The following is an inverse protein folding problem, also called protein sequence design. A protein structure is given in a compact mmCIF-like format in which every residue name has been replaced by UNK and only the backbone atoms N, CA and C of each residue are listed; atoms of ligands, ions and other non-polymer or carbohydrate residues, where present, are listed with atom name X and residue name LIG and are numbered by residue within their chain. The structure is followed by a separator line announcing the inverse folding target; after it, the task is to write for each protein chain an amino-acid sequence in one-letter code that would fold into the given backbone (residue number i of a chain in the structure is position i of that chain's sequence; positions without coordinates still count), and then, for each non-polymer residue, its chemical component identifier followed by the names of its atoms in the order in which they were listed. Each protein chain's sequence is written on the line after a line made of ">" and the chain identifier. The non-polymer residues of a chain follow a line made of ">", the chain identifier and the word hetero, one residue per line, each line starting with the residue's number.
data_IF_575032331900
#
_entry.id   IF_575032331900
#
_cell.length_a   1.000
_cell.length_b   1.000
_cell.length_c   1.000
_cell.angle_alpha   90.00
_cell.angle_beta   90.00
_cell.angle_gamma   90.00
#
_symmetry.space_group_name_H-M   'P 1'
#
loop_
_entity.id
_entity.type
_entity.pdbx_description
1 polymer ?
#
# COMPACT_ATOMS: atom_id res chain seq x y z
N UNK A 1 -5.14 -7.07 -1.17
CA UNK A 1 -4.41 -7.28 -2.64
C UNK A 1 -3.23 -6.32 -2.68
N UNK A 2 -2.60 -5.82 -1.41
CA UNK A 2 -1.02 -6.14 -1.97
C UNK A 2 -0.53 -7.01 -2.11
N UNK A 3 0.76 -6.90 -3.35
CA UNK A 3 1.88 -7.67 -3.94
C UNK A 3 2.69 -8.42 -2.68
N UNK A 4 3.54 -9.23 -3.04
CA UNK A 4 4.65 -9.43 -2.21
C UNK A 4 5.39 -8.35 -2.19
N UNK A 5 6.03 -8.14 -1.08
CA UNK A 5 7.29 -6.74 -1.22
C UNK A 5 5.93 -5.50 -0.86
N UNK A 6 4.60 -5.71 -0.86
CA UNK A 6 3.99 -4.45 -0.78
C UNK A 6 4.08 -3.40 -1.87
N UNK A 7 4.41 -2.04 -1.44
CA UNK A 7 4.59 -0.77 -2.58
C UNK A 7 5.60 -1.04 -3.72
N UNK A 8 6.75 -1.73 -3.36
CA UNK A 8 7.12 -1.98 -4.36
C UNK A 8 6.76 -3.46 -5.24
N UNK A 9 6.12 -4.31 -4.73
CA UNK A 9 5.43 -5.22 -5.90
C UNK A 9 4.37 -4.55 -6.68
N UNK A 10 3.50 -3.19 -6.25
CA UNK A 10 2.39 -2.57 -6.88
C UNK A 10 3.70 -1.47 -8.37
N UNK A 11 4.49 -1.11 -8.18
CA UNK A 11 5.83 -0.92 -8.96
C UNK A 11 6.25 -1.92 -10.06
N UNK A 12 6.16 -3.47 -9.16
CA UNK A 12 6.82 -4.05 -10.22
C UNK A 12 5.72 -4.58 -11.06
N UNK A 13 4.53 -4.52 -10.32
CA UNK A 13 3.02 -4.77 -11.38
C UNK A 13 2.63 -3.90 -12.35
N UNK A 14 2.60 -2.55 -12.19
CA UNK A 14 1.98 -1.29 -13.42
C UNK A 14 2.68 -1.69 -14.47
N UNK A 15 3.36 -2.20 -14.81
CA UNK A 15 3.84 -2.42 -16.44
C UNK A 15 3.01 -3.11 -16.94
N UNK A 16 2.54 -3.91 -16.37
CA UNK A 16 1.36 -5.22 -17.06
C UNK A 16 -0.03 -4.72 -17.26
N UNK A 17 -0.48 -3.05 -16.62
CA UNK A 17 -1.93 -3.32 -16.56
C UNK A 17 -1.67 -1.48 -17.03
N UNK A 18 -2.76 -1.33 -17.61
CA UNK A 18 -3.13 -0.06 -17.99
C UNK A 18 -3.23 0.95 -17.21
N UNK A 19 -2.01 1.77 -16.56
CA UNK A 19 -1.80 2.85 -15.65
C UNK A 19 -0.85 2.50 -14.79
N UNK A 20 -1.09 2.57 -13.53
CA UNK A 20 -0.97 2.33 -12.04
C UNK A 20 -1.16 0.60 -11.64
N UNK A 21 -0.83 0.11 -11.48
CA UNK A 21 -1.56 -1.07 -10.45
C UNK A 21 -1.83 -0.96 -9.09
N UNK A 22 -3.03 -0.56 -8.51
CA UNK A 22 -3.57 -0.59 -7.32
C UNK A 22 -3.84 -1.45 -6.39
N UNK A 23 -3.39 -1.58 -5.05
CA UNK A 23 -3.61 -2.58 -4.36
C UNK A 23 -4.93 -2.87 -3.74
N UNK A 24 -5.68 -1.65 -4.10
CA UNK A 24 -7.11 -1.24 -3.80
C UNK A 24 -8.08 -1.82 -4.42
N UNK A 25 -7.85 -1.93 -5.99
CA UNK A 25 -8.18 -2.27 -6.82
C UNK A 25 -8.44 -4.37 -6.79
N UNK A 26 -6.80 -4.32 -6.65
CA UNK A 26 -6.93 -5.74 -6.32
C UNK A 26 -7.82 -6.36 -5.55
N UNK A 27 -7.98 -5.85 -4.38
CA UNK A 27 -8.70 -6.27 -3.10
C UNK A 27 -9.62 -6.50 -3.65
N UNK A 28 -10.42 -5.43 -4.34
CA UNK A 28 -11.80 -5.29 -5.14
C UNK A 28 -12.04 -6.59 -6.02
N UNK A 29 -11.15 -7.04 -6.73
CA UNK A 29 -10.99 -7.96 -7.55
C UNK A 29 -10.93 -9.51 -7.09
N UNK A 30 -10.68 -9.58 -5.84
CA UNK A 30 -10.54 -10.26 -4.87
C UNK A 30 -11.38 -10.65 -4.24
N UNK A 31 -12.84 -9.66 -3.45
CA UNK A 31 -14.00 -10.22 -3.04
C UNK A 31 -14.97 -10.14 -4.21
N UNK A 32 -14.61 -9.53 -5.28
CA UNK A 32 -15.65 -10.10 -6.05
C UNK A 32 -15.59 -10.80 -7.20
N UNK A 33 -14.38 -10.69 -7.94
CA UNK A 33 -14.20 -12.43 -8.60
C UNK A 33 -13.37 -13.43 -8.79
N UNK A 34 -12.23 -13.14 -7.67
CA UNK A 34 -11.59 -14.08 -7.42
C UNK A 34 -11.64 -15.54 -5.84
N UNK A 35 -12.55 -14.44 -5.11
CA UNK A 35 -12.82 -15.29 -4.30
C UNK A 35 -14.48 -14.40 -3.90
N UNK A 36 -15.40 -14.45 -4.55
CA UNK A 36 -16.59 -13.65 -4.04
C UNK A 36 -17.12 -13.78 -2.92
N UNK A 37 -17.21 -13.11 -2.16
CA UNK A 37 -17.71 -12.54 -0.66
C UNK A 37 -19.00 -12.20 -0.46
N UNK A 38 -19.73 -11.93 -1.77
CA UNK A 38 -20.99 -11.06 -1.15
C UNK A 38 -21.12 -9.91 -0.09
N UNK A 39 -20.12 -8.70 -0.42
CA UNK A 39 -19.54 -7.79 0.67
C UNK A 39 -20.90 -6.76 -0.28
N UNK A 40 -21.23 -6.16 1.24
CA UNK A 40 -22.05 -5.17 1.00
C UNK A 40 -21.03 -3.73 0.40
N UNK A 41 -21.53 -3.09 -1.14
CA UNK A 41 -21.38 -1.97 -1.56
C UNK A 41 -20.43 -1.39 -1.28
N UNK A 42 -21.00 -0.62 0.19
CA UNK A 42 -20.22 0.58 1.20
C UNK A 42 -19.03 -0.30 1.72
N UNK A 43 -18.66 -1.38 1.52
CA UNK A 43 -17.55 -2.22 2.14
C UNK A 43 -16.41 -2.18 1.13
N UNK A 44 -17.19 -2.59 -0.34
CA UNK A 44 -16.49 -2.34 -1.87
C UNK A 44 -16.05 -1.27 -1.94
N UNK A 45 -16.55 -0.09 -1.94
CA UNK A 45 -16.33 1.51 -2.45
C UNK A 45 -15.07 1.70 -0.84
N UNK A 46 -15.31 1.48 0.22
CA UNK A 46 -14.45 1.94 1.35
C UNK A 46 -13.37 1.27 1.10
N UNK A 47 -13.45 -0.27 0.79
CA UNK A 47 -12.03 -0.87 -0.10
C UNK A 47 -11.64 -0.18 -1.63
N UNK A 48 -11.89 0.06 -1.93
CA UNK A 48 -11.74 0.80 -3.50
C UNK A 48 -10.47 2.06 -3.20
N UNK A 49 -11.94 2.99 -2.73
CA UNK A 49 -11.47 4.28 -2.47
C UNK A 49 -10.81 4.88 -1.41
N UNK A 50 -10.06 3.86 0.00
CA UNK A 50 -9.25 4.22 1.04
C UNK A 50 -7.96 4.50 0.80
N UNK A 51 -7.44 4.78 -0.31
CA UNK A 51 -6.01 5.18 -0.57
C UNK A 51 -6.20 6.72 -0.95
N UNK A 52 -4.86 7.27 -0.69
CA UNK A 52 -5.03 8.82 -1.64
C UNK A 52 -4.86 8.57 -2.80
N UNK A 53 -4.24 7.76 -3.25
CA UNK A 53 -4.30 7.98 -4.68
C UNK A 53 -5.60 8.03 -5.58
N UNK A 54 -6.72 7.36 -5.64
CA UNK A 54 -7.52 7.36 -5.53
C UNK A 54 -8.84 8.33 -5.37
N UNK A 55 -9.26 8.93 -7.02
CA UNK A 55 -10.04 9.94 -7.08
C UNK A 55 -11.56 9.28 -8.18
N UNK A 56 -12.46 9.61 -7.81
CA UNK A 56 -13.49 10.27 -6.82
C UNK A 56 -12.78 9.24 -5.54
N UNK A 57 -12.73 10.12 -4.23
CA UNK A 57 -12.62 8.98 -2.64
C UNK A 57 -13.77 8.10 -2.80
N UNK A 58 -13.97 7.46 -1.71
CA UNK A 58 -15.28 6.63 -1.05
C UNK A 58 -16.17 7.67 -0.84
N UNK A 59 -17.41 6.85 -1.33
CA UNK A 59 -18.38 7.79 -0.89
C UNK A 59 -19.07 7.85 0.04
N UNK A 60 -18.87 6.98 1.63
CA UNK A 60 -19.50 7.16 2.43
C UNK A 60 -18.20 7.61 3.73
N UNK A 61 -19.09 8.22 4.81
CA UNK A 61 -17.94 9.08 5.44
C UNK A 61 -17.49 7.90 6.27
N UNK A 62 -17.85 7.02 6.48
CA UNK A 62 -16.68 5.51 7.26
C UNK A 62 -15.78 5.56 6.24
N UNK A 63 -16.10 5.46 5.05
CA UNK A 63 -14.72 4.96 4.19
C UNK A 63 -13.56 6.10 3.97
N UNK A 64 -14.28 7.42 4.31
CA UNK A 64 -13.59 8.71 4.18
C UNK A 64 -13.06 8.84 5.46
N UNK A 65 -13.38 8.22 6.86
CA UNK A 65 -12.89 8.08 8.10
C UNK A 65 -11.35 6.94 7.87
N UNK A 66 -11.52 5.76 6.96
CA UNK A 66 -10.87 4.64 6.64
C UNK A 66 -9.26 6.10 6.30
N UNK A 67 -9.76 6.52 5.05
CA UNK A 67 -8.26 6.97 4.54
C UNK A 67 -7.57 7.97 5.50
N UNK A 68 -8.12 8.55 6.04
CA UNK A 68 -7.26 8.81 7.71
C UNK A 68 -6.51 7.82 8.23
N UNK A 69 -7.53 7.27 9.34
CA UNK A 69 -7.05 6.33 10.26
C UNK A 69 -5.93 5.52 9.54
N UNK A 70 -5.94 5.35 8.15
CA UNK A 70 -4.66 4.36 7.11
C UNK A 70 -3.67 4.97 7.27
N UNK A 71 -3.74 6.81 6.96
CA UNK A 71 -2.29 7.24 6.95
C UNK A 71 -2.17 7.98 8.03
N UNK A 72 -3.00 8.10 9.10
CA UNK A 72 -2.01 8.20 10.67
C UNK A 72 -1.02 7.16 10.91
N UNK A 73 -1.65 5.97 10.70
CA UNK A 73 -1.32 4.62 11.33
C UNK A 73 0.13 4.37 10.65
N UNK A 74 -0.16 4.32 9.33
CA UNK A 74 1.24 4.10 8.77
C UNK A 74 2.45 4.91 9.01
N UNK A 75 1.98 6.48 8.95
CA UNK A 75 3.06 7.43 8.83
C UNK A 75 3.77 7.40 10.67
N UNK A 76 2.78 7.07 11.52
CA UNK A 76 3.78 7.19 13.07
C UNK A 76 4.48 5.70 13.01
N UNK A 77 3.59 4.95 12.37
CA UNK A 77 4.28 3.28 12.86
C UNK A 77 5.70 3.29 11.65
N UNK A 78 5.72 3.80 10.64
CA UNK A 78 7.09 3.47 9.60
C UNK A 78 7.81 4.56 10.41
N UNK A 79 7.73 5.71 10.79
CA UNK A 79 8.61 6.45 11.22
C UNK A 79 9.26 5.78 12.89
N UNK A 80 8.15 4.83 14.19
CA UNK A 80 8.64 4.07 14.84
C UNK A 80 9.90 3.14 14.38
N UNK A 81 9.31 2.52 13.28
CA UNK A 81 10.77 1.55 12.64
C UNK A 81 11.56 1.72 12.50
N UNK A 82 11.31 3.24 11.28
CA UNK A 82 12.96 3.46 11.08
C UNK A 82 14.00 3.88 12.33
N UNK A 83 12.73 4.76 13.66
CA UNK A 83 14.22 4.74 14.82
C UNK A 83 14.55 3.34 15.57
N UNK A 84 13.68 1.66 15.58
CA UNK A 84 13.86 1.20 15.85
C UNK A 84 15.07 0.35 14.84
N UNK A 85 15.09 0.60 13.72
CA UNK A 85 16.08 0.06 12.72
C UNK A 85 17.03 1.34 12.80
N UNK A 86 17.09 1.72 13.87
CA UNK A 86 18.66 3.03 13.51
C UNK A 86 18.79 3.51 12.43
N UNK A 87 17.66 3.85 11.47
CA UNK A 87 17.67 4.84 10.31
C UNK A 87 17.54 6.18 10.85
N UNK A 88 16.68 6.68 11.22
CA UNK A 88 16.27 8.03 11.89
C UNK A 88 16.72 8.00 13.78
N UNK A 89 16.57 8.94 14.24
CA UNK A 89 17.02 9.38 15.43
C UNK A 89 15.74 10.04 16.20
N UNK A 90 15.27 10.42 17.39
CA UNK A 90 14.40 11.42 17.72
C UNK A 90 15.06 12.77 17.02
N UNK A 91 16.11 13.16 16.95
CA UNK A 91 16.61 14.65 16.73
C UNK A 91 16.47 14.66 15.14
N UNK A 92 16.39 13.96 14.67
CA UNK A 92 16.25 13.85 12.98
C UNK A 92 14.81 14.13 12.60
N UNK A 93 14.03 14.11 13.35
CA UNK A 93 12.41 14.42 13.38
C UNK A 93 12.38 16.14 12.88
N UNK A 94 11.58 16.78 11.95
CA UNK A 94 11.29 18.06 11.53
C UNK A 94 10.74 18.92 12.74
N UNK A 95 11.39 19.79 13.01
CA UNK A 95 10.92 20.57 13.99
C UNK A 95 9.53 21.16 14.01
N UNK A 96 9.07 21.49 12.85
CA UNK A 96 8.07 21.91 12.40
C UNK A 96 6.90 21.26 12.52
N UNK A 97 7.09 19.89 12.23
CA UNK A 97 6.45 18.73 12.53
C UNK A 97 6.24 18.41 14.04
N UNK A 98 7.22 18.11 15.26
CA UNK A 98 7.00 18.70 16.24
C UNK A 98 6.23 19.50 17.34
N UNK A 99 6.07 21.03 16.65
CA UNK A 99 5.51 21.82 17.08
C UNK A 99 4.00 21.58 16.95
N UNK A 100 3.64 21.12 15.74
CA UNK A 100 2.58 21.12 15.32
C UNK A 100 1.82 19.49 15.89
N UNK A 101 2.42 17.99 16.11
CA UNK A 101 1.77 16.97 16.68
C UNK A 101 2.63 16.43 18.33
N UNK A 102 3.24 17.53 18.07
CA UNK A 102 3.84 17.23 19.77
C UNK A 102 4.90 16.10 20.22
N UNK A 103 5.10 15.24 21.07
CA UNK A 103 6.19 14.69 21.41
C UNK A 103 5.94 13.59 20.91
N UNK A 104 6.68 12.80 19.68
CA UNK A 104 6.37 11.84 18.79
C UNK A 104 6.10 10.63 19.33
N UNK A 105 5.10 9.73 18.89
CA UNK A 105 4.43 8.16 19.30
C UNK A 105 3.09 8.54 19.54
N UNK A 106 2.91 7.91 20.76
CA UNK A 106 1.17 7.63 21.33
C UNK A 106 0.39 9.38 21.01
N UNK A 107 1.00 9.91 21.58
CA UNK A 107 0.38 11.40 21.41
C UNK A 107 0.41 12.04 19.73
N UNK A 108 1.41 11.64 18.98
CA UNK A 108 0.66 12.27 17.61
C UNK A 108 -0.24 11.70 16.87
N UNK A 109 -0.85 10.11 16.97
CA UNK A 109 -1.54 9.57 16.71
C UNK A 109 -2.98 9.80 17.62
N UNK A 110 -2.93 10.52 18.65
CA UNK A 110 -4.20 11.24 19.56
C UNK A 110 -4.56 12.59 18.83
N UNK A 111 -3.30 13.03 18.64
CA UNK A 111 -3.54 14.32 18.24
C UNK A 111 -4.34 14.65 16.80
N UNK A 112 -3.61 13.81 15.75
CA UNK A 112 -4.31 13.56 14.42
C UNK A 112 -5.52 13.07 14.44
N UNK A 113 -5.84 12.42 15.29
CA UNK A 113 -7.43 11.25 15.54
C UNK A 113 -8.23 13.02 16.18
N UNK A 114 -8.31 13.47 16.89
CA UNK A 114 -8.96 14.75 17.40
C UNK A 114 -8.63 15.92 16.22
N UNK A 115 -7.68 16.36 15.38
CA UNK A 115 -7.95 16.92 14.59
C UNK A 115 -8.73 16.84 13.68
N UNK A 116 -9.03 15.33 13.12
CA UNK A 116 -9.96 14.79 12.67
C UNK A 116 -11.43 15.32 13.00
N UNK A 117 -11.78 14.67 14.09
CA UNK A 117 -12.98 14.77 14.47
C UNK A 117 -13.26 15.92 15.21
N UNK A 118 -12.64 16.68 15.06
CA UNK A 118 -12.94 18.39 15.82
C UNK A 118 -13.37 19.05 14.55
N UNK A 119 -12.52 18.84 13.51
CA UNK A 119 -12.66 19.61 11.81
C UNK A 119 -13.97 19.05 11.43
N UNK A 120 -13.80 17.65 11.08
CA UNK A 120 -15.38 16.71 10.98
C UNK A 120 -16.73 17.56 11.73
N UNK A 121 -16.46 17.60 13.26
CA UNK A 121 -17.70 17.96 13.31
C UNK A 121 -17.95 19.96 13.21
N UNK A 122 -17.13 20.03 13.26
CA UNK A 122 -17.33 21.80 12.45
C UNK A 122 -17.80 21.88 11.25
N UNK A 123 -17.48 20.91 9.84
CA UNK A 123 -17.63 21.18 8.85
C UNK A 123 -19.08 20.21 8.53
N UNK A 124 -19.50 19.29 9.36
CA UNK A 124 -20.51 18.27 9.15
C UNK A 124 -20.05 17.59 8.17
N UNK A 125 -18.72 16.96 7.63
CA UNK A 125 -17.69 16.43 6.58
C UNK A 125 -16.75 15.66 6.88
N UNK A 126 -16.61 14.43 6.84
CA UNK A 126 -15.04 14.02 7.33
C UNK A 126 -13.88 14.76 6.89
N UNK A 127 -13.13 15.57 7.53
CA UNK A 127 -11.99 16.62 7.18
C UNK A 127 -11.19 16.69 8.46
N UNK A 128 -9.74 16.81 8.08
CA UNK A 128 -8.83 16.97 9.15
C UNK A 128 -8.16 18.62 8.89
N UNK A 129 -8.22 19.42 10.42
CA UNK A 129 -7.63 20.61 10.26
C UNK A 129 -6.23 21.08 9.50
N UNK A 130 -6.63 22.02 8.41
CA UNK A 130 -5.85 22.09 7.49
C UNK A 130 -3.97 22.24 8.06
N UNK A 131 -3.84 22.90 9.09
CA UNK A 131 -2.99 22.62 9.90
C UNK A 131 -2.13 21.13 9.78
N UNK A 132 -2.93 20.56 10.22
CA UNK A 132 -2.45 19.27 11.04
C UNK A 132 -2.15 18.71 9.48
N UNK A 133 -3.60 18.76 8.60
CA UNK A 133 -2.69 18.07 7.55
C UNK A 133 -1.84 18.51 6.65
N UNK A 134 -1.02 19.35 6.66
CA UNK A 134 0.28 20.23 5.84
C UNK A 134 1.21 19.31 6.72
N UNK A 135 1.12 19.43 7.65
CA UNK A 135 2.15 19.05 8.33
C UNK A 135 2.22 17.48 8.30
N UNK A 136 0.96 16.56 8.36
CA UNK A 136 1.19 15.61 7.87
C UNK A 136 2.30 14.90 6.15
N UNK A 137 1.27 15.67 5.41
CA UNK A 137 1.99 15.52 3.80
C UNK A 137 3.56 16.27 4.35
N UNK A 138 4.21 17.36 4.90
CA UNK A 138 5.43 17.19 4.93
C UNK A 138 6.11 16.25 5.80
N UNK A 139 5.65 15.21 7.18
CA UNK A 139 6.51 14.90 7.62
C UNK A 139 6.41 13.11 7.00
N UNK A 140 4.87 12.92 5.88
CA UNK A 140 5.44 12.20 5.16
C UNK A 140 6.47 12.37 3.78
N UNK A 141 6.76 13.52 3.58
CA UNK A 141 7.90 14.02 2.42
C UNK A 141 9.00 13.49 3.20
N UNK A 142 9.51 14.12 4.18
CA UNK A 142 10.41 13.97 4.95
C UNK A 142 10.68 12.24 5.07
N UNK A 143 9.42 11.45 5.87
CA UNK A 143 9.78 10.10 5.38
C UNK A 143 10.24 9.25 4.24
N UNK A 144 9.52 9.66 3.13
CA UNK A 144 9.95 9.33 1.69
C UNK A 144 11.64 9.79 1.76
N UNK A 145 11.72 10.87 1.64
CA UNK A 145 13.60 11.48 1.43
C UNK A 145 14.18 10.70 2.29
N UNK A 146 14.46 10.27 3.82
CA UNK A 146 15.20 9.93 4.60
C UNK A 146 14.90 8.51 5.00
N UNK A 147 13.95 7.56 4.56
CA UNK A 147 13.97 5.97 4.98
C UNK A 147 13.84 5.33 3.69
N UNK A 148 13.49 5.95 2.53
CA UNK A 148 12.46 5.03 1.17
C UNK A 148 13.64 5.72 0.24
N UNK A 149 14.04 6.65 0.14
CA UNK A 149 14.91 6.86 -1.35
C UNK A 149 16.58 6.91 -0.75
N UNK A 150 16.26 5.96 0.47
CA UNK A 150 18.23 5.39 0.60
C UNK A 150 18.49 3.92 -0.17
N UNK A 151 19.82 4.42 -0.32
CA UNK A 151 20.58 3.28 -1.62
C UNK A 151 20.21 1.91 -1.29
N UNK A 152 20.21 1.57 0.03
CA UNK A 152 19.90 0.22 0.63
C UNK A 152 18.31 -0.17 0.53
N UNK A 153 17.37 0.58 0.68
CA UNK A 153 15.98 0.71 0.26
C UNK A 153 15.71 0.49 -1.20
N UNK A 154 16.51 1.19 -1.84
CA UNK A 154 16.68 0.79 -3.52
C UNK A 154 16.70 0.03 -4.01
N UNK A 155 18.07 -0.62 -3.42
CA UNK A 155 18.57 -1.98 -4.23
C UNK A 155 18.05 -2.92 -3.47
N UNK A 156 17.71 -2.94 -2.58
CA UNK A 156 15.85 -4.29 -1.71
C UNK A 156 14.78 -4.05 -2.83
N UNK A 157 14.29 -2.77 -3.51
CA UNK A 157 13.33 -2.47 -4.28
C UNK A 157 13.38 -2.77 -5.18
N UNK A 158 14.64 -2.18 -6.01
CA UNK A 158 14.98 -3.14 -7.39
C UNK A 158 15.20 -4.90 -7.44
N UNK A 159 15.72 -5.14 -5.99
CA UNK A 159 15.13 -6.37 -6.50
C UNK A 159 14.20 -7.35 -6.32
N UNK A 160 13.68 -6.54 -5.34
CA UNK A 160 11.65 -7.16 -5.08
C UNK A 160 11.01 -7.31 -6.20
N UNK A 161 11.20 -6.00 -7.49
CA UNK A 161 10.68 -6.01 -8.82
C UNK A 161 10.99 -6.64 -9.68
N UNK A 162 12.31 -6.77 -9.81
CA UNK A 162 13.05 -7.85 -10.64
C UNK A 162 12.26 -9.22 -10.04
N UNK A 163 12.10 -9.77 -9.01
CA UNK A 163 11.50 -10.81 -8.78
C UNK A 163 10.40 -11.19 -9.06
N UNK A 164 9.48 -10.11 -8.92
CA UNK A 164 8.01 -10.24 -9.50
C UNK A 164 7.65 -10.02 -11.21
N UNK A 165 8.92 -9.50 -11.86
CA UNK A 165 8.47 -9.26 -13.13
C UNK A 165 9.51 -10.62 -13.76
N UNK A 166 10.17 -11.09 -12.58
CA UNK A 166 10.84 -12.50 -13.75
C UNK A 166 9.48 -13.59 -13.54
N UNK A 167 9.19 -13.51 -12.48
CA UNK A 167 7.70 -14.39 -12.50
C UNK A 167 6.09 -13.96 -13.00
N UNK A 168 5.98 -12.69 -13.12
CA UNK A 168 5.17 -12.43 -14.37
C UNK A 168 5.42 -12.79 -15.95
N UNK A 169 6.45 -12.57 -16.17
CA UNK A 169 7.15 -13.28 -17.68
C UNK A 169 7.27 -14.62 -17.76
N UNK A 170 7.39 -15.50 -16.84
CA UNK A 170 7.63 -16.85 -16.77
C UNK A 170 6.27 -17.19 -16.95
N UNK A 171 5.42 -17.32 -16.62
CA UNK A 171 4.01 -17.81 -16.51
C UNK A 171 3.48 -17.10 -17.33
N UNK A 172 3.60 -15.64 -17.71
CA UNK A 172 3.06 -15.31 -19.34
C UNK A 172 3.57 -16.07 -20.24
N UNK A 173 5.08 -16.51 -20.28
CA UNK A 173 5.64 -17.51 -21.46
C UNK A 173 5.05 -19.60 -20.70
N UNK A 174 5.03 -19.33 -19.82
CA UNK A 174 4.68 -20.50 -19.38
C UNK A 174 3.10 -21.25 -18.59
N UNK A 175 2.19 -20.98 -19.56
CA UNK A 175 1.12 -20.49 -18.73
C UNK A 175 0.19 -21.85 -17.95
N UNK A 176 0.59 -22.78 -18.68
CA UNK A 176 0.56 -24.51 -17.82
C UNK A 176 1.25 -24.71 -16.47
N UNK A 177 2.05 -23.90 -16.49
CA UNK A 177 2.75 -23.96 -14.51
C UNK A 177 1.97 -23.39 -13.73
N UNK A 178 1.08 -22.36 -14.18
CA UNK A 178 -0.03 -21.47 -13.18
C UNK A 178 -0.46 -22.56 -12.86
N UNK A 179 -0.75 -22.77 -11.20
CA UNK A 179 -1.66 -23.20 -10.63
C UNK A 179 -3.71 -22.91 -11.15
N UNK A 180 -4.00 -24.05 -11.47
CA UNK A 180 -5.23 -24.43 -12.18
C UNK A 180 -6.49 -23.22 -11.87
N UNK A 181 -6.34 -22.99 -10.71
CA UNK A 181 -7.60 -22.73 -9.94
C UNK A 181 -7.26 -20.87 -10.45
N UNK A 182 -6.53 -20.49 -10.90
CA UNK A 182 -5.97 -19.25 -11.67
C UNK A 182 -6.24 -19.11 -13.25
N UNK A 183 -6.39 -20.19 -13.71
CA UNK A 183 -6.43 -20.65 -15.37
C UNK A 183 -7.76 -20.04 -15.77
N UNK A 184 -8.41 -18.89 -15.79
CA UNK A 184 -9.52 -18.66 -16.11
C UNK A 184 -9.49 -18.47 -17.86
N UNK A 185 -10.66 -19.47 -17.96
CA UNK A 185 -10.21 -18.95 -20.05
C UNK A 185 -11.46 -18.09 -20.35
N UNK A 186 -11.59 -17.56 -19.16
CA UNK A 186 -12.77 -16.17 -20.17
C UNK A 186 -11.74 -14.34 -19.81
N UNK A 187 -10.75 -14.45 -19.03
CA UNK A 187 -9.97 -13.61 -18.72
C UNK A 187 -8.73 -13.06 -19.92
N UNK A 188 -7.89 -12.54 -20.29
CA UNK A 188 -6.55 -11.78 -20.41
C UNK A 188 -5.59 -12.75 -19.62
N UNK A 189 -4.69 -13.50 -20.56
CA UNK A 189 -3.79 -14.30 -19.44
C UNK A 189 -2.86 -13.15 -18.97
N UNK A 190 -2.42 -11.84 -19.16
CA UNK A 190 -1.72 -11.46 -18.40
C UNK A 190 -2.77 -11.09 -16.47
N UNK A 191 -4.22 -11.08 -17.07
CA UNK A 191 -4.32 -10.82 -15.77
C UNK A 191 -4.38 -11.56 -14.94
N UNK A 192 -4.71 -12.93 -15.26
CA UNK A 192 -4.61 -13.81 -14.90
C UNK A 192 -3.07 -14.71 -14.02
N UNK A 193 -2.04 -13.98 -15.00
CA UNK A 193 -0.83 -14.34 -14.42
C UNK A 193 -0.48 -13.32 -13.44
N UNK A 194 -1.03 -11.85 -13.14
CA UNK A 194 -1.09 -11.16 -12.46
C UNK A 194 -1.67 -11.49 -10.92
N UNK A 195 -3.24 -12.05 -10.90
CA UNK A 195 -3.72 -12.51 -9.73
C UNK A 195 -2.97 -13.63 -9.06
N UNK A 196 -2.25 -14.33 -10.30
CA UNK A 196 -1.38 -15.27 -9.52
C UNK A 196 -0.27 -14.26 -8.61
N UNK A 197 0.44 -13.53 -9.14
CA UNK A 197 1.94 -13.03 -8.73
C UNK A 197 1.48 -12.31 -7.46
N UNK A 198 0.35 -11.39 -7.73
CA UNK A 198 -0.57 -10.59 -6.17
C UNK A 198 -1.42 -11.43 -5.54
N UNK A 199 -1.35 -12.45 -5.78
CA UNK A 199 -1.57 -13.56 -4.44
C UNK A 199 -0.29 -14.12 -3.40
N UNK A 200 0.29 -13.78 -4.47
CA UNK A 200 1.68 -14.92 -3.40
C UNK A 200 1.98 -14.31 -1.95
N UNK A 201 2.61 -14.68 -1.21
CA UNK A 201 3.42 -13.81 -0.04
C UNK A 201 4.96 -13.91 -0.54
N UNK A 202 5.63 -12.81 0.34
CA UNK A 202 6.99 -12.83 0.18
C UNK A 202 7.75 -13.96 0.10
N UNK A 203 7.72 -14.34 1.10
CA UNK A 203 8.72 -16.29 1.55
C UNK A 203 8.33 -17.20 0.10
N UNK A 204 7.05 -17.32 -0.59
CA UNK A 204 6.40 -18.08 -1.39
C UNK A 204 6.92 -17.33 -3.03
N UNK A 205 6.96 -16.38 -3.22
CA UNK A 205 7.34 -15.56 -4.43
C UNK A 205 9.19 -15.52 -4.58
N UNK A 206 9.88 -15.55 -3.30
CA UNK A 206 11.25 -15.55 -2.99
C UNK A 206 11.08 -17.36 -3.55
N UNK A 207 10.87 -17.92 -2.99
CA UNK A 207 10.91 -19.91 -2.94
C UNK A 207 10.97 -20.08 -4.60
N UNK A 208 9.46 -19.70 -5.25
CA UNK A 208 9.08 -20.23 -6.46
C UNK A 208 10.01 -19.46 -7.17
N UNK A 209 10.32 -18.25 -7.48
CA UNK A 209 11.85 -17.72 -7.82
C UNK A 209 12.72 -18.29 -8.26
N UNK A 210 13.25 -18.78 -6.44
CA UNK A 210 14.39 -19.19 -6.60
C UNK A 210 14.46 -20.90 -7.25
N UNK A 211 13.45 -21.27 -7.10
CA UNK A 211 12.93 -22.73 -8.01
C UNK A 211 13.24 -22.65 -9.17
N UNK A 212 12.55 -21.59 -10.10
CA UNK A 212 12.52 -21.36 -11.29
C UNK A 212 13.85 -21.23 -11.79
N UNK A 213 14.88 -19.96 -11.31
CA UNK A 213 15.92 -19.32 -12.05
C UNK A 213 16.91 -19.60 -11.16
N UNK A 214 17.09 -20.73 -9.84
CA UNK A 214 18.37 -21.07 -8.89
C UNK A 214 18.11 -22.47 -8.93
N UNK A 215 18.06 -23.54 -9.85
CA UNK A 215 17.52 -24.93 -9.97
C UNK A 215 19.21 -25.73 -9.39
N UNK A 216 19.32 -25.32 -8.10
CA UNK A 216 20.58 -26.13 -7.70
C UNK A 216 21.22 -26.38 -5.87
#
# INVERSE_FOLDING_TARGET
>A
GHPPFGHNGEVALSPYVEGDWLHSEQSVRVFEVLEPLNLTWEVVDGIRGHTWKVDPPPATQEGMILRFADRIAYLVHDMQDAIRAGILTHTDLPGDCLEVFGEPGSEWVKRMIWAVIDESLDRGSIAMRPEMLEAMHRFREFMYERVYLRPESQKQAEKAVRILRDLVDHYLENPDEMPESYRQREEPLVNQVIDVVAGMTDRYALRVHDQIYRPF
#
